data_IF_739643266936
#
_entry.id   IF_739643266936
#
_cell.length_a   1.000
_cell.length_b   1.000
_cell.length_c   1.000
_cell.angle_alpha   90.00
_cell.angle_beta   90.00
_cell.angle_gamma   90.00
#
_symmetry.space_group_name_H-M   'P 1'
#
loop_
_entity.id
_entity.type
_entity.pdbx_description
1 polymer ?
#
# COMPACT_ATOMS: atom_id res chain seq x y z
N UNK A 1 9.78 4.17 12.36
CA UNK A 1 10.81 4.85 11.96
C UNK A 1 11.66 5.98 13.03
N UNK A 2 10.73 6.92 13.68
CA UNK A 2 11.62 7.40 14.45
C UNK A 2 12.81 6.82 14.99
N UNK A 3 12.18 5.94 15.97
CA UNK A 3 12.85 4.93 16.42
C UNK A 3 14.48 4.22 15.86
N UNK A 4 13.93 3.87 15.02
CA UNK A 4 14.66 2.38 14.16
C UNK A 4 15.93 3.68 13.05
N UNK A 5 15.42 4.71 12.19
CA UNK A 5 16.37 5.47 11.88
C UNK A 5 17.78 6.19 12.61
N UNK A 6 17.38 6.56 13.91
CA UNK A 6 18.66 7.00 15.09
C UNK A 6 19.47 6.19 14.77
N UNK A 7 18.90 4.90 15.40
CA UNK A 7 19.87 3.49 15.87
C UNK A 7 20.63 3.14 14.62
N UNK A 8 19.93 3.50 13.32
CA UNK A 8 20.51 2.79 11.99
C UNK A 8 22.21 3.69 11.60
N UNK A 9 21.47 5.22 12.06
CA UNK A 9 22.56 6.47 12.00
C UNK A 9 23.58 6.12 13.47
N UNK A 10 23.58 5.54 14.37
CA UNK A 10 23.96 5.67 15.49
C UNK A 10 25.07 4.05 14.70
N UNK A 11 24.86 3.28 14.19
CA UNK A 11 25.36 2.29 13.64
C UNK A 11 26.41 2.56 12.38
N UNK A 12 26.31 3.68 12.18
CA UNK A 12 26.87 4.52 10.36
C UNK A 12 26.51 3.82 9.10
N UNK A 13 24.46 2.85 9.51
CA UNK A 13 24.14 2.10 8.80
C UNK A 13 23.45 2.87 7.76
N UNK A 14 23.59 3.35 6.17
CA UNK A 14 22.57 3.94 5.25
C UNK A 14 20.77 3.08 5.06
N UNK A 15 20.14 3.71 5.00
CA UNK A 15 18.87 3.49 5.05
C UNK A 15 17.92 3.86 4.20
N UNK A 16 17.52 3.00 3.51
CA UNK A 16 15.94 3.82 2.43
C UNK A 16 14.59 3.92 3.48
N UNK A 17 14.01 4.50 3.51
CA UNK A 17 12.19 3.94 3.45
C UNK A 17 11.55 4.02 2.53
N UNK A 18 10.42 3.20 2.36
CA UNK A 18 9.57 2.91 0.97
C UNK A 18 8.39 2.73 2.09
N UNK A 19 7.59 3.92 1.07
CA UNK A 19 5.70 3.66 1.80
C UNK A 19 5.29 3.69 0.65
N UNK A 20 4.06 3.71 0.75
CA UNK A 20 3.21 3.96 -0.08
C UNK A 20 2.66 5.96 -0.32
N UNK A 21 2.18 6.10 -1.11
CA UNK A 21 1.86 6.87 -1.98
C UNK A 21 0.79 7.93 -1.62
N UNK A 22 -0.23 7.58 -0.72
CA UNK A 22 -1.40 7.82 0.11
C UNK A 22 -1.04 8.78 0.90
N UNK A 23 -1.91 10.11 1.40
CA UNK A 23 -2.01 11.18 1.83
C UNK A 23 -1.11 10.96 3.50
N UNK A 24 -1.60 10.35 4.52
CA UNK A 24 -1.08 9.89 5.01
C UNK A 24 0.66 10.09 5.34
N UNK A 25 1.04 8.76 4.13
CA UNK A 25 2.69 9.13 3.62
C UNK A 25 3.18 10.28 3.40
N UNK A 26 2.56 11.16 2.40
CA UNK A 26 3.13 12.06 1.71
C UNK A 26 3.59 13.05 3.02
N UNK A 27 2.28 13.27 4.22
CA UNK A 27 2.62 14.15 5.27
C UNK A 27 3.46 13.51 6.33
N UNK A 28 3.27 12.16 6.47
CA UNK A 28 4.42 11.77 7.45
C UNK A 28 6.10 11.82 7.04
N UNK A 29 6.59 11.62 5.79
CA UNK A 29 7.38 12.08 4.48
C UNK A 29 7.67 13.40 4.52
N UNK A 30 7.03 14.59 4.58
CA UNK A 30 7.02 16.14 4.73
C UNK A 30 7.81 16.19 6.26
N UNK A 31 6.74 15.62 7.00
CA UNK A 31 6.97 15.37 8.60
C UNK A 31 8.86 15.22 8.82
N UNK A 32 8.87 13.85 8.66
CA UNK A 32 10.37 13.52 8.42
C UNK A 32 11.64 13.87 8.06
N UNK A 33 11.32 14.63 6.79
CA UNK A 33 12.19 16.02 5.89
C UNK A 33 12.65 16.77 7.01
N UNK A 34 11.53 17.62 7.31
CA UNK A 34 11.26 18.92 8.50
C UNK A 34 12.14 18.62 9.73
N UNK A 35 11.81 17.12 9.96
CA UNK A 35 12.77 16.57 11.43
C UNK A 35 14.20 16.35 11.01
N UNK A 36 14.69 16.69 9.90
CA UNK A 36 16.02 16.21 9.27
C UNK A 36 16.28 14.41 9.90
N UNK A 37 15.05 13.89 9.70
CA UNK A 37 15.52 12.16 10.15
C UNK A 37 16.72 11.95 8.75
N UNK A 38 17.19 10.45 9.79
CA UNK A 38 18.13 10.09 8.84
C UNK A 38 17.94 8.83 7.77
N UNK A 39 18.53 8.67 7.00
CA UNK A 39 18.29 8.31 5.54
C UNK A 39 17.29 8.55 4.54
N UNK A 40 17.48 7.93 3.44
CA UNK A 40 16.38 8.80 2.17
C UNK A 40 14.68 7.81 2.37
N UNK A 41 14.08 8.75 2.70
CA UNK A 41 12.47 8.51 2.43
C UNK A 41 11.53 8.49 0.94
N UNK A 42 12.05 7.14 0.14
CA UNK A 42 11.18 7.13 -0.89
C UNK A 42 9.74 7.21 -1.02
N UNK A 43 8.09 7.26 -1.71
CA UNK A 43 7.16 7.06 -1.79
C UNK A 43 7.43 5.75 -3.65
N UNK A 44 6.75 4.93 -3.56
CA UNK A 44 5.97 4.01 -4.87
C UNK A 44 6.33 5.38 -6.63
N UNK A 45 5.70 6.48 -5.90
CA UNK A 45 5.38 7.33 -7.02
C UNK A 45 6.65 8.37 -7.45
N UNK A 46 7.81 8.20 -6.15
CA UNK A 46 8.85 8.75 -6.53
C UNK A 46 10.16 7.96 -7.22
N UNK A 47 9.97 6.53 -6.85
CA UNK A 47 10.58 5.74 -7.61
C UNK A 47 10.26 5.41 -8.66
N UNK A 48 8.95 5.10 -8.93
CA UNK A 48 8.46 4.64 -10.39
C UNK A 48 7.26 5.42 -10.96
N UNK A 49 7.74 6.83 -11.62
CA UNK A 49 6.50 7.99 -11.57
C UNK A 49 5.37 7.57 -13.00
N UNK A 50 5.85 6.48 -13.34
CA UNK A 50 4.88 5.64 -14.18
C UNK A 50 4.06 4.96 -13.93
N UNK A 51 4.13 4.10 -12.96
CA UNK A 51 3.33 3.32 -12.33
C UNK A 51 2.05 4.13 -11.01
N UNK A 52 0.45 3.65 -11.98
CA UNK A 52 -0.01 3.80 -11.17
C UNK A 52 -0.79 2.77 -9.41
N UNK A 53 0.24 3.17 -8.51
CA UNK A 53 0.02 2.51 -7.66
C UNK A 53 0.13 3.95 -6.45
N UNK A 54 -0.75 3.51 -5.69
CA UNK A 54 -0.70 4.41 -4.28
C UNK A 54 -0.64 3.62 -2.54
N UNK A 55 -1.16 2.62 -2.78
CA UNK A 55 -0.98 1.26 -1.57
C UNK A 55 -0.09 0.26 -2.30
N UNK A 56 -0.08 -0.56 -0.85
CA UNK A 56 0.57 -2.10 -1.29
C UNK A 56 -0.43 -2.82 -2.37
N UNK A 57 -1.72 -2.81 -1.41
CA UNK A 57 -2.78 -3.33 -1.90
C UNK A 57 -2.89 -3.45 -3.40
N UNK A 58 -2.49 -2.36 -4.17
CA UNK A 58 -2.75 -2.34 -5.56
C UNK A 58 -1.43 -3.31 -6.62
N UNK A 59 -0.58 -3.61 -5.71
CA UNK A 59 0.00 -4.56 -6.28
C UNK A 59 -0.66 -6.10 -6.24
N UNK A 60 -1.70 -6.44 -5.85
CA UNK A 60 -2.25 -7.10 -5.64
C UNK A 60 -3.15 -7.86 -6.30
N UNK A 61 -3.09 -9.08 -7.25
CA UNK A 61 -4.25 -9.11 -8.28
C UNK A 61 -5.92 -9.22 -7.90
N UNK A 62 -6.79 -8.31 -9.10
CA UNK A 62 -7.57 -8.12 -8.28
C UNK A 62 -8.52 -9.63 -8.15
N UNK A 63 -8.37 -10.72 -8.73
CA UNK A 63 -8.77 -12.01 -8.36
C UNK A 63 -9.01 -12.28 -7.11
N UNK A 64 -7.28 -12.05 -6.22
CA UNK A 64 -7.23 -12.40 -4.77
C UNK A 64 -8.32 -11.44 -3.77
N UNK A 65 -8.45 -10.18 -4.07
CA UNK A 65 -8.96 -9.30 -3.74
C UNK A 65 -10.75 -9.53 -3.70
N UNK A 66 -11.06 -9.99 -4.74
CA UNK A 66 -12.53 -10.59 -4.84
C UNK A 66 -12.89 -11.43 -4.28
N UNK A 67 -12.41 -12.79 -3.97
CA UNK A 67 -11.97 -14.06 -3.09
C UNK A 67 -12.29 -13.51 -1.85
N UNK A 68 -11.33 -12.52 -1.05
CA UNK A 68 -11.14 -11.98 0.18
C UNK A 68 -12.80 -11.42 0.42
N UNK A 69 -13.22 -10.81 -0.36
CA UNK A 69 -14.66 -9.60 -0.59
C UNK A 69 -15.72 -10.33 -0.47
N UNK A 70 -15.68 -11.33 -1.36
CA UNK A 70 -17.11 -12.64 -1.70
C UNK A 70 -17.61 -13.47 0.24
N UNK A 71 -16.23 -13.37 0.36
CA UNK A 71 -16.25 -14.01 2.16
C UNK A 71 -17.19 -12.57 3.25
N UNK A 72 -16.56 -12.15 2.83
CA UNK A 72 -17.31 -10.59 3.64
C UNK A 72 -18.79 -10.14 3.14
N UNK A 73 -19.03 -10.38 1.45
CA UNK A 73 -20.56 -10.26 1.06
C UNK A 73 -21.34 -11.29 2.03
N UNK A 74 -21.35 -12.30 1.97
CA UNK A 74 -21.99 -13.24 2.80
C UNK A 74 -22.47 -13.45 4.10
N UNK A 75 -21.70 -12.43 4.64
CA UNK A 75 -22.11 -11.47 6.23
C UNK A 75 -23.02 -10.20 6.17
N UNK A 76 -22.76 -9.69 5.49
CA UNK A 76 -23.00 -8.17 4.96
C UNK A 76 -24.44 -8.17 3.99
N UNK A 77 -24.36 -9.18 3.81
CA UNK A 77 -25.95 -9.13 2.75
C UNK A 77 -25.71 -8.62 1.71
N UNK A 78 -24.81 -8.06 1.23
CA UNK A 78 -24.22 -6.83 0.02
C UNK A 78 -24.02 -8.00 -1.25
N UNK A 79 -25.19 -7.61 -2.59
CA UNK A 79 -25.23 -8.06 -3.44
C UNK A 79 -24.30 -7.91 -4.40
N UNK A 80 -23.75 -6.80 -4.67
CA UNK A 80 -22.92 -5.87 -5.56
C UNK A 80 -21.59 -6.51 -5.18
N UNK A 81 -20.90 -5.83 -6.36
CA UNK A 81 -19.22 -5.79 -6.11
C UNK A 81 -18.70 -4.65 -6.00
N UNK A 82 -17.81 -4.61 -5.28
CA UNK A 82 -16.50 -3.76 -5.52
C UNK A 82 -16.38 -3.48 -7.21
N UNK A 83 -15.51 -2.60 -7.79
CA UNK A 83 -15.08 -2.16 -8.77
C UNK A 83 -13.70 -1.21 -8.43
N UNK A 84 -12.92 -2.58 -9.08
CA UNK A 84 -11.65 -2.31 -8.68
C UNK A 84 -10.53 -1.60 -9.45
N UNK A 85 -11.16 -1.19 -10.79
CA UNK A 85 -10.62 -1.05 -11.56
C UNK A 85 -10.80 0.62 -11.77
N UNK A 86 -9.74 1.39 -11.42
CA UNK A 86 -9.44 2.92 -11.42
C UNK A 86 -8.42 3.52 -10.96
N UNK A 87 -7.81 4.93 -11.19
CA UNK A 87 -6.56 5.16 -10.49
C UNK A 87 -6.49 5.97 -9.35
N UNK A 88 -7.62 5.84 -8.23
CA UNK A 88 -7.53 5.86 -6.89
C UNK A 88 -7.09 4.90 -6.38
N UNK A 89 -7.14 3.74 -6.53
CA UNK A 89 -6.40 2.41 -6.28
C UNK A 89 -7.24 1.81 -5.41
N UNK A 90 -7.39 0.36 -4.95
CA UNK A 90 -7.90 -1.01 -5.12
C UNK A 90 -8.89 -0.63 -3.14
N UNK A 91 -8.03 0.05 -2.38
CA UNK A 91 -8.50 0.72 -0.88
C UNK A 91 -9.74 1.70 -0.82
N UNK A 92 -8.81 2.71 -1.54
CA UNK A 92 -10.26 3.69 -2.34
C UNK A 92 -11.44 3.11 -2.64
N UNK A 93 -11.19 2.41 -4.04
CA UNK A 93 -12.67 1.54 -4.45
C UNK A 93 -13.27 0.78 -3.83
N UNK A 94 -13.16 0.04 -3.06
CA UNK A 94 -13.15 -0.60 -1.57
C UNK A 94 -14.15 -0.36 -0.77
N UNK A 95 -13.70 0.90 -0.75
CA UNK A 95 -14.36 2.40 0.39
C UNK A 95 -15.85 2.73 0.12
N UNK A 96 -15.42 3.15 -1.53
CA UNK A 96 -16.89 3.95 -2.13
C UNK A 96 -17.74 3.07 -2.31
N UNK A 97 -17.29 1.62 -2.54
CA UNK A 97 -18.27 0.53 -2.59
C UNK A 97 -19.09 0.28 -1.53
N UNK A 98 -18.27 0.69 -0.49
CA UNK A 98 -18.63 0.12 1.32
C UNK A 98 -19.67 1.18 1.34
N UNK A 99 -19.38 2.22 0.68
CA UNK A 99 -20.24 3.82 1.51
C UNK A 99 -21.74 3.42 0.67
N UNK A 100 -21.75 3.17 -0.45
CA UNK A 100 -22.86 3.03 -1.60
C UNK A 100 -23.63 1.74 -0.98
N UNK A 101 -23.02 0.54 -0.02
CA UNK A 101 -23.76 -0.38 0.20
C UNK A 101 -24.26 0.00 2.08
N UNK A 102 -24.01 1.93 2.23
CA UNK A 102 -24.73 2.34 3.23
C UNK A 102 -23.86 1.83 4.59
N UNK A 103 -22.50 1.21 4.53
CA UNK A 103 -22.08 0.95 5.75
C UNK A 103 -21.22 1.82 6.76
N UNK A 104 -21.74 2.07 7.54
CA UNK A 104 -20.65 2.85 8.77
C UNK A 104 -19.39 2.97 8.49
N UNK A 105 -18.87 4.37 8.89
CA UNK A 105 -17.50 4.46 8.23
C UNK A 105 -16.54 3.77 9.59
N UNK A 106 -16.88 3.26 10.53
CA UNK A 106 -16.05 2.94 11.78
C UNK A 106 -16.40 1.01 11.50
N UNK A 107 -17.52 0.49 11.10
CA UNK A 107 -17.75 -0.79 10.30
C UNK A 107 -16.84 -0.85 8.82
N UNK A 108 -16.82 0.51 8.42
CA UNK A 108 -15.90 0.19 6.44
C UNK A 108 -14.44 0.07 7.11
N UNK A 109 -13.48 0.70 8.03
CA UNK A 109 -12.54 0.19 8.28
C UNK A 109 -12.15 -1.00 9.10
N UNK A 110 -13.15 -1.49 9.84
CA UNK A 110 -12.96 -3.09 10.41
C UNK A 110 -13.45 -3.98 8.97
N UNK A 111 -14.29 -3.69 8.46
CA UNK A 111 -14.10 -4.49 7.14
C UNK A 111 -13.32 -4.35 5.70
N UNK A 112 -12.92 -3.38 5.90
CA UNK A 112 -11.08 -2.97 5.14
C UNK A 112 -10.34 -3.63 6.00
N UNK A 113 -9.92 -3.56 6.94
CA UNK A 113 -8.72 -3.79 7.75
C UNK A 113 -9.06 -5.57 7.89
N UNK A 114 -9.77 -6.43 8.06
CA UNK A 114 -10.19 -7.73 7.67
C UNK A 114 -9.84 -8.12 6.72
N UNK A 115 -10.41 -7.59 5.35
CA UNK A 115 -9.82 -8.08 4.40
C UNK A 115 -8.44 -8.04 3.69
N UNK A 116 -7.53 -6.57 4.08
CA UNK A 116 -6.32 -6.56 4.31
C UNK A 116 -5.68 -7.72 4.97
N UNK A 117 -5.88 -7.99 6.04
CA UNK A 117 -5.16 -8.99 6.60
C UNK A 117 -5.65 -10.41 5.77
N UNK A 118 -6.57 -11.03 5.80
CA UNK A 118 -7.35 -12.07 4.93
C UNK A 118 -6.28 -12.37 3.89
N UNK A 119 -5.83 -11.03 3.22
CA UNK A 119 -5.32 -11.12 1.42
C UNK A 119 -3.86 -11.27 2.35
N UNK A 120 -3.04 -10.78 3.25
CA UNK A 120 -1.63 -10.94 3.49
C UNK A 120 -1.64 -12.08 3.83
N UNK A 121 -2.43 -12.58 4.60
CA UNK A 121 -2.35 -14.31 5.38
C UNK A 121 -1.90 -15.29 4.98
N UNK A 122 -2.23 -15.07 3.26
CA UNK A 122 -1.86 -16.69 2.74
C UNK A 122 -1.50 -15.72 1.20
N UNK A 123 -0.91 -14.82 1.28
CA UNK A 123 -0.53 -13.75 -0.20
C UNK A 123 0.53 -15.17 -0.83
N UNK A 124 0.61 -15.38 -2.08
CA UNK A 124 0.90 -16.26 -2.85
C UNK A 124 1.80 -14.99 -3.83
N UNK A 125 3.23 -15.61 -4.52
CA UNK A 125 3.34 -14.88 -5.61
C UNK A 125 2.78 -14.72 -6.79
N UNK A 126 1.98 -15.70 -7.30
CA UNK A 126 0.34 -16.18 -8.52
C UNK A 126 -0.34 -14.80 -7.81
N UNK A 127 -0.21 -14.72 -7.04
CA UNK A 127 -1.59 -13.66 -6.42
C UNK A 127 -0.95 -11.85 -6.83
N UNK A 128 0.03 -11.59 -6.86
CA UNK A 128 0.86 -10.41 -7.09
C UNK A 128 0.76 -10.02 -8.74
N UNK A 129 0.81 -8.80 -8.87
CA UNK A 129 0.63 -8.24 -10.44
C UNK A 129 1.73 -7.91 -10.96
N UNK A 130 2.08 -7.98 -12.16
CA UNK A 130 3.31 -7.56 -13.07
C UNK A 130 4.21 -6.21 -12.34
N UNK A 131 3.12 -5.61 -12.31
CA UNK A 131 3.72 -3.88 -11.82
C UNK A 131 4.58 -4.11 -10.49
N UNK A 132 4.38 -4.72 -9.61
CA UNK A 132 5.13 -5.34 -8.89
C UNK A 132 6.42 -5.33 -8.90
N UNK A 133 7.07 -5.94 -9.70
CA UNK A 133 8.58 -6.55 -10.40
C UNK A 133 9.06 -5.50 -11.12
N UNK A 134 7.93 -4.81 -11.84
CA UNK A 134 8.54 -3.33 -12.45
C UNK A 134 8.55 -2.22 -11.37
N UNK A 135 8.53 -2.75 -10.43
CA UNK A 135 8.36 -1.61 -9.06
C UNK A 135 9.29 -1.94 -8.56
N UNK A 136 10.11 -3.17 -8.12
CA UNK A 136 11.26 -3.86 -7.68
C UNK A 136 12.48 -3.85 -8.34
N UNK A 137 12.10 -3.83 -9.59
CA UNK A 137 13.24 -3.86 -10.78
C UNK A 137 13.90 -1.63 -10.84
N UNK A 138 13.08 -0.92 -10.86
CA UNK A 138 13.05 0.77 -10.71
C UNK A 138 13.93 0.88 -9.75
N UNK A 139 13.05 -0.03 -7.96
CA UNK A 139 14.01 0.13 -6.88
C UNK A 139 15.52 -0.51 -6.85
N UNK A 140 15.58 -1.50 -7.15
CA UNK A 140 17.22 -1.95 -7.60
C UNK A 140 17.83 -1.15 -8.23
N UNK A 141 17.19 -0.54 -9.56
CA UNK A 141 18.03 0.85 -10.18
C UNK A 141 18.65 2.07 -9.11
N UNK A 142 17.33 2.66 -8.73
CA UNK A 142 16.67 3.62 -7.54
C UNK A 142 18.30 3.14 -6.40
N UNK A 143 18.64 2.05 -5.95
CA UNK A 143 19.48 1.63 -4.90
C UNK A 143 20.67 1.96 -5.16
N UNK A 144 21.18 1.23 -6.48
CA UNK A 144 22.30 1.07 -7.53
C UNK A 144 22.91 2.98 -7.25
N UNK A 145 21.80 4.28 -7.89
CA UNK A 145 22.69 5.04 -7.50
C UNK A 145 22.93 5.99 -6.72
N UNK A 146 22.59 4.82 -5.96
CA UNK A 146 23.26 5.86 -4.09
C UNK A 146 24.37 5.26 -3.38
N UNK A 147 25.06 4.17 -4.42
CA UNK A 147 26.44 3.18 -3.52
C UNK A 147 25.85 3.40 -2.05
N UNK A 148 24.42 2.44 -1.67
CA UNK A 148 24.13 1.95 -0.49
C UNK A 148 25.01 0.67 0.05
#
# INVERSE_FOLDING_TARGET
INRITPMLELANRKCVIISDADVPAKERQKKYKNDRGYGEWKRYDEINSTLDVITGEDFIKEAKLTLSVEKIKNRLSITTNPNFSGNKGKIHNLRAWLTRARISNEDQNTIIKRIKEEIFDDLKIADIEEKYFDFLKSFKDFLKTKQF
#
